data_IF_514434137295
#
_entry.id   IF_514434137295
#
_cell.length_a   1.000
_cell.length_b   1.000
_cell.length_c   1.000
_cell.angle_alpha   90.00
_cell.angle_beta   90.00
_cell.angle_gamma   90.00
#
_symmetry.space_group_name_H-M   'P 1'
#
loop_
_entity.id
_entity.type
_entity.pdbx_description
1 polymer ?
#
# COMPACT_ATOMS: atom_id res chain seq x y z
N UNK A 1 -0.91 29.98 -2.97
CA UNK A 1 -0.13 28.79 -2.42
C UNK A 1 1.47 29.45 -2.19
N UNK A 2 2.13 29.93 -1.61
CA UNK A 2 3.76 30.41 -2.11
C UNK A 2 4.37 28.77 -2.44
N UNK A 3 4.59 28.73 -4.04
CA UNK A 3 5.46 27.78 -4.34
C UNK A 3 6.93 28.18 -3.29
N UNK A 4 7.04 26.86 -3.10
CA UNK A 4 8.73 26.90 -2.21
C UNK A 4 9.50 27.03 -3.31
N UNK A 5 10.74 27.66 -3.44
CA UNK A 5 11.36 28.29 -4.65
C UNK A 5 12.25 26.82 -4.94
N UNK A 6 13.03 25.61 -4.26
CA UNK A 6 13.15 24.79 -4.37
C UNK A 6 12.65 23.55 -6.03
N UNK A 7 11.33 23.39 -5.72
CA UNK A 7 10.82 23.17 -6.73
C UNK A 7 10.61 23.81 -8.51
N UNK A 8 10.80 24.93 -8.32
CA UNK A 8 11.51 25.55 -9.78
C UNK A 8 12.85 25.47 -10.14
N UNK A 9 13.53 24.95 -9.27
CA UNK A 9 15.22 24.87 -9.81
C UNK A 9 15.15 22.85 -10.29
N UNK A 10 14.44 22.55 -9.26
CA UNK A 10 14.50 21.11 -9.75
C UNK A 10 13.50 20.56 -11.43
N UNK A 11 12.92 21.26 -11.59
CA UNK A 11 12.84 21.51 -13.18
C UNK A 11 13.94 22.03 -14.16
N UNK A 12 14.68 23.25 -13.65
CA UNK A 12 15.31 23.53 -14.28
C UNK A 12 16.87 22.70 -14.37
N UNK A 13 16.93 21.72 -13.59
CA UNK A 13 18.01 20.68 -13.93
C UNK A 13 17.71 19.64 -14.78
N UNK A 14 16.34 19.42 -14.89
CA UNK A 14 16.59 18.48 -15.35
C UNK A 14 16.03 18.88 -17.07
N UNK A 15 15.83 20.24 -17.21
CA UNK A 15 15.80 21.26 -18.77
C UNK A 15 16.57 20.51 -19.47
N UNK A 16 17.87 20.80 -18.82
CA UNK A 16 18.91 21.24 -19.50
C UNK A 16 19.73 19.47 -20.70
N UNK A 17 19.62 18.29 -19.39
CA UNK A 17 19.59 17.07 -19.54
C UNK A 17 18.41 17.31 -21.13
N UNK A 18 16.63 17.16 -20.97
CA UNK A 18 15.75 17.10 -21.82
C UNK A 18 16.32 17.92 -23.18
N UNK A 19 17.01 18.98 -23.21
CA UNK A 19 17.46 19.89 -24.16
C UNK A 19 18.50 19.31 -24.92
N UNK A 20 19.38 18.11 -24.28
CA UNK A 20 20.04 17.73 -24.92
C UNK A 20 19.82 16.25 -25.57
N UNK A 21 18.90 15.74 -24.97
CA UNK A 21 17.97 14.78 -25.49
C UNK A 21 17.21 14.66 -26.58
N UNK A 22 16.53 16.71 -27.08
CA UNK A 22 16.09 16.77 -28.00
C UNK A 22 16.86 16.96 -29.28
N UNK A 23 18.27 17.74 -28.87
CA UNK A 23 19.36 17.65 -29.96
C UNK A 23 19.46 16.64 -30.41
N UNK A 24 19.56 15.59 -29.68
CA UNK A 24 19.82 14.14 -30.45
C UNK A 24 18.79 13.47 -31.33
N UNK A 25 17.15 13.47 -30.85
CA UNK A 25 16.77 13.22 -31.37
C UNK A 25 15.23 14.40 -32.05
N UNK A 26 14.91 14.73 -33.09
CA UNK A 26 13.93 15.80 -33.76
C UNK A 26 12.58 15.27 -33.55
N UNK A 27 12.57 13.90 -33.22
CA UNK A 27 10.77 13.49 -32.89
C UNK A 27 10.57 13.92 -31.49
N UNK A 28 11.48 14.04 -30.52
CA UNK A 28 11.04 14.73 -29.17
C UNK A 28 10.72 16.37 -29.36
N UNK A 29 9.28 16.35 -28.18
CA UNK A 29 8.79 17.72 -28.33
C UNK A 29 8.73 17.83 -26.58
N UNK A 30 9.19 19.12 -26.33
CA UNK A 30 9.18 19.21 -24.86
C UNK A 30 7.83 20.29 -24.53
N UNK A 31 7.11 20.10 -23.26
CA UNK A 31 6.12 20.38 -23.23
C UNK A 31 5.92 21.31 -21.88
N UNK A 32 5.49 22.12 -21.53
CA UNK A 32 4.85 22.67 -20.16
C UNK A 32 3.72 23.40 -20.23
N UNK A 33 2.71 23.68 -19.60
CA UNK A 33 1.48 23.98 -19.10
C UNK A 33 1.83 25.26 -18.70
N UNK A 34 3.31 25.66 -17.47
CA UNK A 34 3.38 26.53 -16.69
C UNK A 34 4.54 27.49 -17.60
N UNK A 35 4.54 28.74 -17.49
CA UNK A 35 5.41 29.61 -18.28
C UNK A 35 7.35 28.82 -17.68
N UNK A 36 7.59 28.08 -19.06
CA UNK A 36 9.20 27.87 -19.27
C UNK A 36 9.52 29.05 -20.37
N UNK A 37 10.80 29.55 -20.03
CA UNK A 37 10.86 30.86 -21.06
C UNK A 37 12.18 30.19 -22.01
N UNK A 38 12.42 28.88 -22.38
CA UNK A 38 13.00 28.19 -23.32
C UNK A 38 12.55 28.06 -24.90
N UNK A 39 13.29 28.43 -26.03
CA UNK A 39 12.63 28.40 -27.27
C UNK A 39 11.99 26.99 -27.54
N UNK A 40 12.97 25.72 -26.98
CA UNK A 40 12.36 25.00 -27.71
C UNK A 40 11.35 23.87 -26.92
N UNK A 41 10.97 24.90 -26.03
CA UNK A 41 9.92 24.40 -25.09
C UNK A 41 8.37 24.98 -25.67
N UNK A 42 7.40 23.66 -25.64
CA UNK A 42 6.14 25.07 -26.10
C UNK A 42 5.42 25.23 -24.57
N UNK A 43 5.28 25.97 -24.53
CA UNK A 43 4.27 26.76 -22.90
C UNK A 43 2.87 26.67 -23.33
N UNK A 44 1.91 26.22 -22.60
CA UNK A 44 0.79 26.42 -23.07
C UNK A 44 -0.09 27.87 -21.86
N UNK A 45 0.73 28.46 -21.09
CA UNK A 45 0.20 29.49 -20.57
C UNK A 45 -1.24 29.28 -19.92
N UNK A 46 -0.55 28.03 -19.09
CA UNK A 46 -1.10 27.29 -17.38
C UNK A 46 -2.43 26.62 -18.10
N UNK A 47 -2.75 26.29 -18.86
CA UNK A 47 -3.72 25.44 -19.57
C UNK A 47 -3.50 24.37 -19.70
N UNK A 48 -2.96 23.48 -18.39
CA UNK A 48 -2.98 22.36 -17.89
C UNK A 48 -3.53 21.08 -18.82
N UNK A 49 -4.82 21.09 -18.73
CA UNK A 49 -5.60 20.50 -20.15
C UNK A 49 -5.14 19.94 -21.31
N UNK A 50 -5.17 21.59 -21.53
CA UNK A 50 -5.04 21.84 -23.29
C UNK A 50 -3.67 20.93 -23.68
N UNK A 51 -2.19 21.32 -22.67
CA UNK A 51 -1.15 20.50 -23.16
C UNK A 51 -1.49 19.40 -23.19
N UNK A 52 -2.04 18.54 -22.75
CA UNK A 52 -2.47 17.17 -22.68
C UNK A 52 -2.99 16.65 -24.01
N UNK A 53 -4.08 17.47 -24.74
CA UNK A 53 -4.50 16.64 -25.78
C UNK A 53 -3.57 17.48 -27.31
N UNK A 54 -3.02 18.89 -26.88
CA UNK A 54 -2.13 19.29 -27.89
C UNK A 54 -0.62 17.92 -27.68
N UNK A 55 -0.08 17.75 -26.77
CA UNK A 55 0.40 16.05 -26.68
C UNK A 55 0.39 15.03 -27.88
N UNK A 56 -1.02 14.97 -27.29
CA UNK A 56 -1.90 13.29 -27.74
C UNK A 56 -1.76 13.69 -29.48
N UNK A 57 -1.94 14.94 -29.55
CA UNK A 57 -2.14 15.47 -31.73
C UNK A 57 -0.87 15.09 -32.01
N UNK A 58 0.28 15.81 -31.02
CA UNK A 58 1.69 15.53 -31.40
C UNK A 58 2.06 14.44 -31.39
N UNK A 59 1.65 13.35 -30.78
CA UNK A 59 1.99 11.73 -30.49
C UNK A 59 1.67 11.12 -31.96
N UNK A 60 0.19 11.58 -32.39
CA UNK A 60 -0.47 11.07 -33.50
C UNK A 60 0.65 11.03 -34.93
N UNK A 61 1.31 12.07 -35.01
CA UNK A 61 1.85 12.61 -35.64
C UNK A 61 3.27 12.37 -35.65
N UNK A 62 3.33 11.11 -34.90
CA UNK A 62 4.93 10.78 -34.75
C UNK A 62 5.85 11.49 -33.98
N UNK A 63 5.63 11.98 -33.63
CA UNK A 63 6.55 12.80 -32.13
C UNK A 63 6.25 12.51 -31.04
N UNK A 64 7.16 12.57 -30.45
CA UNK A 64 7.22 12.23 -28.55
C UNK A 64 7.41 13.34 -27.52
N UNK A 65 5.99 13.05 -27.32
CA UNK A 65 5.81 14.23 -26.03
C UNK A 65 6.37 14.12 -25.20
N UNK A 66 7.23 14.64 -24.16
CA UNK A 66 7.47 15.12 -23.23
C UNK A 66 7.04 16.16 -22.41
N UNK A 67 5.90 16.10 -21.25
CA UNK A 67 5.51 17.02 -20.60
C UNK A 67 6.14 17.56 -19.15
N UNK A 68 6.53 18.53 -19.24
CA UNK A 68 6.77 18.65 -17.57
C UNK A 68 5.72 19.50 -17.04
N UNK A 69 5.33 19.38 -15.99
CA UNK A 69 3.94 19.99 -15.48
C UNK A 69 4.08 19.33 -13.99
N UNK A 70 3.18 20.27 -12.76
CA UNK A 70 3.00 19.96 -10.86
C UNK A 70 2.17 18.71 -10.73
N UNK A 71 2.32 17.98 -9.95
CA UNK A 71 1.53 17.17 -9.45
C UNK A 71 0.75 17.82 -8.96
N UNK A 72 0.20 19.08 -8.43
CA UNK A 72 -0.78 19.96 -7.87
C UNK A 72 -1.93 19.62 -9.09
N UNK A 73 -1.85 19.60 -10.30
CA UNK A 73 -2.62 19.39 -12.03
C UNK A 73 -2.90 18.35 -12.12
N UNK A 74 -1.64 17.51 -12.29
CA UNK A 74 -1.48 16.26 -13.05
C UNK A 74 -1.16 15.31 -11.70
N UNK A 75 -2.07 14.05 -11.32
CA UNK A 75 -2.82 13.82 -12.10
C UNK A 75 -4.32 14.12 -12.38
N UNK A 76 -4.87 14.49 -11.23
CA UNK A 76 -6.11 14.95 -10.33
C UNK A 76 -6.90 15.61 -11.81
N UNK A 77 -6.74 16.84 -12.11
CA UNK A 77 -7.13 17.76 -12.98
C UNK A 77 -7.83 17.07 -14.26
N UNK A 78 -6.33 16.51 -14.89
CA UNK A 78 -5.99 16.03 -16.41
C UNK A 78 -5.87 14.32 -16.85
N UNK A 79 -6.96 14.15 -15.82
CA UNK A 79 -7.35 12.38 -15.59
C UNK A 79 -8.01 11.82 -17.12
N UNK A 80 -9.16 12.81 -16.76
CA UNK A 80 -9.97 12.13 -18.28
C UNK A 80 -9.04 12.42 -19.09
N UNK A 81 -8.04 13.81 -19.63
CA UNK A 81 -7.74 13.64 -20.85
C UNK A 81 -6.28 12.74 -20.96
N UNK A 82 -5.51 11.92 -19.97
CA UNK A 82 -4.83 11.01 -19.93
C UNK A 82 -5.13 9.93 -20.05
N UNK A 83 -6.69 9.66 -19.28
CA UNK A 83 -7.35 8.55 -19.79
C UNK A 83 -7.98 8.41 -21.33
N UNK A 84 -8.30 9.56 -21.54
CA UNK A 84 -9.16 9.26 -23.23
C UNK A 84 -8.14 10.04 -24.02
N UNK A 85 -7.27 10.92 -24.25
CA UNK A 85 -6.69 10.86 -25.24
C UNK A 85 -5.05 10.12 -25.00
N UNK A 86 -4.25 10.01 -24.26
CA UNK A 86 -2.94 9.49 -23.86
C UNK A 86 -3.30 7.81 -24.04
N UNK A 87 -3.90 7.66 -22.82
CA UNK A 87 -4.13 5.99 -22.51
C UNK A 87 -4.69 5.02 -23.95
N UNK A 88 -6.35 5.66 -24.09
CA UNK A 88 -6.93 5.05 -24.82
C UNK A 88 -6.21 4.68 -26.33
N UNK A 89 -5.40 5.60 -27.22
CA UNK A 89 -4.70 5.51 -27.84
C UNK A 89 -3.34 5.05 -28.15
N UNK A 90 -3.24 4.51 -26.58
CA UNK A 90 -1.53 3.85 -26.72
C UNK A 90 -0.90 4.83 -27.05
N UNK A 91 -0.47 6.08 -26.80
CA UNK A 91 0.76 7.32 -27.82
C UNK A 91 1.56 7.29 -26.01
N UNK A 92 2.73 7.09 -27.05
CA UNK A 92 4.13 6.80 -26.46
C UNK A 92 4.77 8.35 -25.22
N UNK A 93 3.87 8.94 -24.47
CA UNK A 93 3.91 10.42 -23.82
C UNK A 93 4.61 9.69 -22.55
N UNK A 94 5.63 10.69 -22.11
CA UNK A 94 6.01 11.12 -21.01
C UNK A 94 5.64 12.08 -20.05
N UNK A 95 4.59 11.64 -18.70
CA UNK A 95 4.81 13.21 -17.88
C UNK A 95 5.72 13.26 -17.22
N UNK A 96 6.29 14.21 -16.68
CA UNK A 96 7.23 14.46 -15.67
C UNK A 96 6.63 15.47 -14.77
N UNK A 97 6.19 14.85 -13.61
CA UNK A 97 5.80 15.61 -12.87
C UNK A 97 6.41 16.03 -11.14
N UNK A 98 6.49 17.43 -11.27
CA UNK A 98 7.07 17.53 -10.16
C UNK A 98 5.91 18.20 -8.98
N UNK A 99 6.77 18.04 -7.67
CA UNK A 99 6.12 18.67 -6.81
C UNK A 99 5.78 17.43 -5.74
N UNK A 100 4.62 17.40 -4.82
CA UNK A 100 4.39 16.18 -3.72
C UNK A 100 2.63 15.96 -3.96
N UNK A 101 2.62 15.06 -4.69
CA UNK A 101 1.29 14.73 -5.21
C UNK A 101 0.57 13.87 -4.26
N UNK A 102 -0.76 14.25 -3.97
CA UNK A 102 -1.45 13.81 -3.11
C UNK A 102 -2.71 12.66 -3.41
N UNK A 103 -2.44 12.67 -4.92
CA UNK A 103 -3.73 11.46 -5.82
C UNK A 103 -3.06 10.52 -6.55
N UNK A 104 -1.95 10.14 -6.26
CA UNK A 104 -0.77 9.57 -7.50
C UNK A 104 -2.03 7.82 -8.16
N UNK A 105 -2.50 7.64 -6.47
CA UNK A 105 -3.59 6.03 -6.67
C UNK A 105 -4.64 6.37 -7.69
N UNK A 106 -4.94 7.46 -8.49
CA UNK A 106 -6.15 7.61 -8.73
C UNK A 106 -5.53 7.21 -10.95
N UNK A 107 -4.12 7.24 -10.96
CA UNK A 107 -3.23 6.69 -12.48
C UNK A 107 -3.47 5.08 -12.42
N UNK A 108 -3.32 4.25 -11.47
CA UNK A 108 -3.65 2.81 -11.23
C UNK A 108 -4.72 2.18 -12.10
N UNK A 109 -5.63 2.98 -12.47
CA UNK A 109 -6.43 2.26 -13.35
C UNK A 109 -6.19 2.40 -14.53
N UNK A 110 -5.12 3.11 -15.41
CA UNK A 110 -4.89 3.12 -16.71
C UNK A 110 -3.46 2.91 -17.07
N UNK A 111 -3.80 2.13 -18.41
CA UNK A 111 -2.19 1.10 -18.93
C UNK A 111 -1.48 2.54 -19.51
N UNK A 112 -0.61 2.61 -17.93
CA UNK A 112 0.90 3.36 -17.96
C UNK A 112 1.70 3.09 -16.97
N UNK A 113 2.77 3.42 -17.77
CA UNK A 113 3.27 3.07 -16.55
C UNK A 113 3.87 4.39 -15.62
N UNK A 114 4.09 4.02 -14.26
CA UNK A 114 4.17 4.76 -12.98
C UNK A 114 4.88 4.54 -12.16
N UNK A 115 6.14 5.54 -12.49
CA UNK A 115 7.39 5.53 -12.03
C UNK A 115 7.89 6.83 -10.84
N UNK A 116 8.51 6.44 -9.67
CA UNK A 116 8.23 7.04 -8.63
C UNK A 116 10.30 6.93 -8.65
N UNK A 117 11.09 7.43 -8.89
CA UNK A 117 12.78 7.36 -8.95
C UNK A 117 12.91 7.96 -7.81
N UNK A 118 14.11 7.60 -7.19
CA UNK A 118 14.63 7.98 -5.60
C UNK A 118 16.17 9.38 -6.20
N UNK A 119 16.16 9.60 -7.13
CA UNK A 119 17.26 10.39 -7.92
C UNK A 119 16.88 11.20 -8.97
N UNK A 120 17.13 12.57 -9.51
CA UNK A 120 17.26 13.05 -10.59
C UNK A 120 17.93 12.09 -11.41
N UNK A 121 19.29 11.78 -11.56
CA UNK A 121 20.24 10.30 -12.16
C UNK A 121 18.97 8.78 -12.85
N UNK A 122 18.36 8.78 -11.46
CA UNK A 122 17.14 7.50 -11.71
C UNK A 122 16.69 8.15 -13.03
N UNK A 123 15.47 9.74 -12.71
CA UNK A 123 14.76 9.65 -13.56
C UNK A 123 15.17 9.84 -15.47
N UNK A 124 16.93 10.41 -15.43
CA UNK A 124 17.55 10.57 -16.37
C UNK A 124 17.32 9.32 -17.28
N UNK A 125 17.50 7.84 -16.13
CA UNK A 125 17.43 6.61 -17.03
C UNK A 125 15.97 6.09 -17.22
N UNK A 126 14.94 6.36 -16.69
CA UNK A 126 13.92 6.08 -17.13
C UNK A 126 13.20 6.81 -18.48
N UNK A 127 13.50 7.76 -18.41
CA UNK A 127 13.75 9.58 -19.54
C UNK A 127 14.13 8.45 -21.07
N UNK A 128 15.01 8.04 -20.74
CA UNK A 128 15.56 7.56 -22.15
C UNK A 128 14.97 5.89 -22.19
N UNK A 129 14.89 5.20 -21.37
CA UNK A 129 13.39 3.81 -21.29
C UNK A 129 12.62 4.41 -22.12
N UNK A 130 11.70 5.15 -21.51
CA UNK A 130 10.42 5.58 -22.09
C UNK A 130 10.26 5.73 -23.48
N UNK A 131 11.47 6.59 -23.93
CA UNK A 131 11.56 7.12 -25.52
C UNK A 131 11.45 6.02 -26.31
N UNK A 132 12.16 4.49 -25.77
CA UNK A 132 12.04 3.36 -26.40
C UNK A 132 10.88 2.59 -26.48
N UNK A 133 9.86 3.07 -25.33
CA UNK A 133 8.66 2.59 -25.22
C UNK A 133 7.74 3.22 -25.86
N UNK A 134 6.30 2.24 -26.21
CA UNK A 134 5.55 2.31 -26.61
C UNK A 134 4.24 2.81 -25.61
N UNK A 135 4.26 2.45 -24.30
CA UNK A 135 3.65 2.77 -23.19
C UNK A 135 3.70 4.05 -22.43
N UNK A 136 2.48 4.63 -22.62
CA UNK A 136 2.39 6.11 -21.91
C UNK A 136 2.84 6.29 -20.53
N UNK A 137 3.99 6.94 -20.07
CA UNK A 137 4.78 6.98 -18.89
C UNK A 137 4.51 8.08 -17.79
N UNK A 138 4.15 7.90 -16.56
CA UNK A 138 4.22 9.31 -16.02
C UNK A 138 5.39 9.40 -14.45
N UNK A 139 6.29 9.83 -14.88
CA UNK A 139 7.39 9.71 -13.62
C UNK A 139 7.17 11.01 -12.83
N UNK A 140 7.52 10.98 -11.37
CA UNK A 140 7.38 11.73 -10.02
C UNK A 140 8.81 11.95 -10.29
N UNK A 141 9.30 13.52 -10.57
CA UNK A 141 10.88 14.23 -10.26
C UNK A 141 10.97 14.09 -8.53
N UNK A 142 12.19 13.76 -8.53
CA UNK A 142 11.91 13.65 -7.24
C UNK A 142 12.96 14.73 -6.39
N UNK A 143 12.73 15.05 -5.10
CA UNK A 143 13.40 16.58 -4.76
C UNK A 143 15.00 15.69 -4.32
N UNK A 144 15.36 14.05 -4.11
CA UNK A 144 16.29 13.75 -3.49
C UNK A 144 17.57 13.83 -4.49
N UNK A 145 18.63 13.81 -4.08
CA UNK A 145 19.89 13.93 -4.88
C UNK A 145 21.14 12.47 -5.41
N UNK A 146 20.78 11.26 -4.46
CA UNK A 146 21.38 10.57 -4.61
C UNK A 146 20.40 8.83 -4.97
N UNK A 147 21.40 8.44 -6.34
CA UNK A 147 20.74 7.34 -6.71
C UNK A 147 20.87 6.30 -5.64
N UNK A 148 19.25 5.21 -5.72
CA UNK A 148 19.70 3.92 -4.53
C UNK A 148 20.29 3.06 -5.77
N UNK A 149 19.74 3.23 -6.69
CA UNK A 149 20.63 1.66 -7.78
C UNK A 149 20.80 2.34 -9.18
N UNK A 150 22.33 2.09 -9.70
CA UNK A 150 23.03 2.72 -10.69
C UNK A 150 22.23 2.56 -12.14
N UNK A 151 21.76 0.74 -12.13
CA UNK A 151 20.65 0.35 -13.46
C UNK A 151 19.45 -0.01 -12.66
N UNK A 152 18.89 0.85 -13.30
CA UNK A 152 17.07 0.90 -13.47
C UNK A 152 16.53 0.59 -14.85
N UNK A 153 15.08 0.18 -14.46
CA UNK A 153 14.52 -0.41 -15.30
C UNK A 153 12.73 -0.62 -15.14
N UNK A 154 11.85 -0.13 -16.22
CA UNK A 154 11.02 -0.29 -16.20
C UNK A 154 9.55 -1.25 -15.59
N UNK A 155 8.80 -1.76 -14.60
CA UNK A 155 8.39 -2.94 -14.25
C UNK A 155 9.41 -3.98 -13.25
N UNK A 156 10.73 -3.35 -13.37
CA UNK A 156 11.97 -3.79 -12.07
C UNK A 156 12.28 -3.39 -11.05
N UNK A 157 12.01 -4.14 -10.02
CA UNK A 157 12.57 -3.77 -8.22
C UNK A 157 13.80 -4.96 -8.62
N UNK A 158 14.16 -3.92 -7.38
CA UNK A 158 15.46 -4.15 -6.35
C UNK A 158 15.68 -4.92 -5.20
N UNK A 159 16.39 -5.73 -4.78
CA UNK A 159 16.75 -6.21 -3.48
C UNK A 159 17.88 -5.33 -2.74
N UNK A 160 17.60 -4.02 -2.07
CA UNK A 160 18.51 -3.22 -1.90
C UNK A 160 19.17 -3.72 -0.89
N UNK A 161 19.16 -4.29 0.33
CA UNK A 161 19.06 -5.07 1.58
C UNK A 161 18.52 -6.52 1.88
N UNK A 162 19.35 -7.22 2.20
CA UNK A 162 18.95 -8.76 2.02
C UNK A 162 18.43 -9.11 3.94
N UNK A 163 17.47 -9.67 4.07
CA UNK A 163 17.34 -10.10 5.21
C UNK A 163 16.21 -11.14 5.46
N UNK A 164 15.69 -12.04 6.26
CA UNK A 164 14.83 -12.67 6.90
C UNK A 164 13.91 -12.80 7.79
N UNK A 165 13.77 -11.80 8.05
CA UNK A 165 12.65 -11.89 9.57
C UNK A 165 11.52 -11.03 8.85
N UNK A 166 11.33 -9.98 8.09
CA UNK A 166 10.20 -9.01 7.49
C UNK A 166 11.29 -8.74 6.09
N UNK A 167 10.14 -8.40 5.13
CA UNK A 167 10.54 -7.41 4.12
C UNK A 167 9.47 -6.78 3.99
N UNK A 168 10.43 -5.21 3.95
CA UNK A 168 10.26 -3.87 3.66
C UNK A 168 10.07 -3.79 2.16
N UNK A 169 9.24 -2.93 1.20
CA UNK A 169 8.89 -2.29 0.22
C UNK A 169 8.93 -0.99 0.00
N UNK A 170 9.58 -0.31 -0.54
CA UNK A 170 9.34 1.65 -1.01
C UNK A 170 9.66 2.04 -2.07
N UNK A 171 9.52 3.18 -2.24
CA UNK A 171 9.76 3.59 -3.81
C UNK A 171 10.07 5.39 -3.59
N UNK A 172 10.76 5.96 -4.15
CA UNK A 172 11.45 7.15 -4.46
C UNK A 172 12.21 7.40 -3.04
N UNK A 173 12.39 8.90 -2.83
CA UNK A 173 13.75 9.55 -1.93
C UNK A 173 13.30 8.66 -0.50
N UNK A 174 11.83 7.82 0.13
CA UNK A 174 12.06 7.15 1.21
C UNK A 174 12.89 6.12 1.01
N UNK A 175 13.36 5.56 0.38
CA UNK A 175 14.62 4.34 0.20
C UNK A 175 15.20 4.86 0.99
N UNK A 176 15.55 5.98 1.20
CA UNK A 176 17.20 6.27 1.86
C UNK A 176 16.48 6.11 3.55
N UNK A 177 15.72 6.93 4.07
CA UNK A 177 14.93 6.44 5.30
C UNK A 177 14.81 4.95 5.31
N UNK A 178 14.17 4.26 4.87
CA UNK A 178 13.94 2.88 5.07
C UNK A 178 15.50 2.08 5.01
N UNK A 179 16.13 2.41 4.43
CA UNK A 179 17.43 1.97 4.73
C UNK A 179 18.50 2.34 5.91
N UNK A 180 18.11 3.44 6.46
CA UNK A 180 18.51 3.64 8.04
C UNK A 180 17.58 2.97 8.76
N UNK A 181 16.67 3.25 8.80
CA UNK A 181 15.74 1.91 9.62
C UNK A 181 15.80 0.84 9.64
N UNK A 182 15.80 0.19 8.61
CA UNK A 182 16.69 -1.13 8.36
C UNK A 182 18.13 -1.23 9.52
N UNK A 183 18.99 -0.73 9.55
CA UNK A 183 20.43 -0.40 10.11
C UNK A 183 19.88 -0.27 11.42
N UNK A 184 19.01 0.35 12.11
CA UNK A 184 18.33 0.71 13.23
C UNK A 184 18.12 -0.27 13.93
N UNK A 185 16.67 -1.05 13.35
CA UNK A 185 16.24 -2.32 13.63
C UNK A 185 17.28 -3.29 13.13
N UNK A 186 18.19 -3.60 13.03
CA UNK A 186 19.51 -4.52 12.72
C UNK A 186 20.19 -4.77 13.83
N UNK A 187 20.45 -3.22 14.91
CA UNK A 187 21.03 -3.16 16.26
C UNK A 187 20.17 -3.97 17.46
N UNK A 188 18.86 -4.33 17.43
CA UNK A 188 17.81 -4.91 17.64
C UNK A 188 17.64 -6.53 17.18
N UNK A 189 18.34 -6.78 16.73
CA UNK A 189 18.73 -8.24 16.01
C UNK A 189 17.54 -8.75 15.26
N UNK A 190 16.48 -7.65 14.05
CA UNK A 190 15.71 -7.78 13.32
C UNK A 190 16.30 -7.36 11.69
N UNK A 191 16.47 -8.27 11.33
CA UNK A 191 16.81 -8.39 9.85
C UNK A 191 15.87 -8.20 8.71
N UNK A 192 15.64 -6.98 8.74
CA UNK A 192 14.58 -6.63 7.48
C UNK A 192 15.67 -6.97 5.86
N UNK A 193 15.02 -7.40 5.15
CA UNK A 193 15.07 -7.38 3.51
C UNK A 193 14.48 -6.22 3.05
N UNK A 194 14.78 -5.15 2.50
CA UNK A 194 14.35 -3.84 1.55
C UNK A 194 14.55 -4.25 0.05
N UNK A 195 13.42 -3.85 -0.19
CA UNK A 195 13.09 -3.78 -1.62
C UNK A 195 12.69 -2.60 -1.85
N UNK A 196 13.60 -2.29 -2.70
CA UNK A 196 13.26 -0.95 -3.94
C UNK A 196 12.70 -0.20 -5.08
N UNK A 197 11.56 -0.41 -5.48
CA UNK A 197 10.83 -0.38 -6.48
C UNK A 197 10.10 0.66 -7.12
N UNK A 198 11.27 1.58 -7.78
CA UNK A 198 10.77 2.72 -8.58
C UNK A 198 9.64 2.26 -9.50
N UNK A 199 9.23 0.97 -9.78
CA UNK A 199 7.89 1.51 -10.62
C UNK A 199 7.22 1.11 -9.74
N UNK A 200 6.00 2.15 -9.52
CA UNK A 200 4.74 1.41 -8.76
C UNK A 200 3.64 0.69 -9.53
N UNK A 201 3.78 0.83 -11.07
CA UNK A 201 2.89 -0.07 -11.79
C UNK A 201 3.31 0.35 -12.96
N UNK A 202 3.55 -1.36 -14.05
CA UNK A 202 3.06 -2.14 -13.11
C UNK A 202 4.54 -2.45 -12.32
N UNK A 203 3.79 -3.13 -11.18
CA UNK A 203 4.62 -3.96 -10.12
C UNK A 203 5.43 -4.87 -10.26
N UNK A 204 6.54 -5.43 -9.64
CA UNK A 204 7.07 -6.91 -10.06
C UNK A 204 6.91 -7.68 -9.00
N UNK A 205 5.49 -8.09 -9.27
CA UNK A 205 5.30 -9.51 -8.86
C UNK A 205 6.03 -10.32 -8.09
N UNK A 206 6.73 -10.65 -9.11
CA UNK A 206 7.38 -12.22 -8.87
C UNK A 206 8.66 -11.98 -7.58
N UNK A 207 9.33 -10.89 -7.81
CA UNK A 207 10.04 -10.42 -6.77
C UNK A 207 9.93 -9.76 -5.33
N UNK A 208 7.97 -9.41 -5.34
CA UNK A 208 7.71 -9.86 -4.03
C UNK A 208 6.91 -10.58 -3.66
N UNK A 209 6.67 -12.03 -4.64
CA UNK A 209 6.24 -12.90 -4.02
C UNK A 209 7.50 -13.74 -2.95
N UNK A 210 8.57 -13.32 -4.05
CA UNK A 210 9.39 -14.68 -3.25
C UNK A 210 10.28 -13.72 -2.25
N UNK A 211 10.15 -12.79 -1.69
CA UNK A 211 10.79 -12.04 -0.84
C UNK A 211 9.57 -12.30 0.33
N UNK A 212 8.55 -12.46 0.13
CA UNK A 212 6.95 -12.49 1.68
C UNK A 212 7.35 -14.16 1.59
N UNK A 213 7.58 -15.32 0.69
CA UNK A 213 7.93 -16.38 1.06
C UNK A 213 8.67 -16.74 1.49
N UNK A 214 9.96 -16.05 1.53
CA UNK A 214 11.17 -16.12 2.72
C UNK A 214 10.46 -15.23 3.70
N UNK A 215 10.64 -14.31 3.86
CA UNK A 215 10.14 -13.44 5.57
C UNK A 215 8.84 -13.63 6.00
N UNK A 216 7.93 -14.20 5.17
CA UNK A 216 6.42 -14.68 6.02
C UNK A 216 5.32 -12.99 6.39
N UNK A 217 6.28 -11.98 6.05
CA UNK A 217 5.79 -10.87 6.47
C UNK A 217 6.10 -9.40 5.76
N UNK A 218 5.03 -8.83 5.36
CA UNK A 218 5.85 -7.44 4.65
C UNK A 218 4.93 -6.08 5.29
N UNK A 219 6.26 -5.22 5.14
CA UNK A 219 5.66 -3.43 5.72
C UNK A 219 5.68 -3.13 4.00
N UNK A 220 4.87 -2.53 3.64
CA UNK A 220 4.88 -0.58 2.66
C UNK A 220 5.42 0.29 3.18
N UNK A 221 6.41 0.99 2.87
CA UNK A 221 6.56 2.16 3.16
C UNK A 221 6.50 3.25 2.06
N UNK A 222 5.67 4.41 1.94
CA UNK A 222 5.48 5.00 1.06
C UNK A 222 5.10 6.26 1.35
N UNK A 223 5.27 7.56 0.53
CA UNK A 223 4.94 8.77 1.03
C UNK A 223 3.47 9.24 0.26
N UNK A 224 3.16 8.35 -0.47
CA UNK A 224 1.56 9.24 -1.30
C UNK A 224 1.46 7.25 -1.41
N UNK A 225 0.11 7.40 -1.59
CA UNK A 225 -0.84 6.33 -1.53
C UNK A 225 -0.55 5.31 -3.29
N UNK A 226 -0.53 4.50 -3.36
CA UNK A 226 -0.49 3.27 -4.47
C UNK A 226 0.43 2.27 -4.55
N UNK A 227 1.68 2.22 -3.95
CA UNK A 227 2.50 1.48 -3.71
C UNK A 227 1.61 -0.06 -2.72
N UNK A 228 1.23 0.75 -1.97
CA UNK A 228 0.55 -0.33 -0.80
C UNK A 228 -0.37 -1.20 -1.22
N UNK A 229 -1.25 -0.46 -2.38
CA UNK A 229 -2.74 -0.91 -2.85
C UNK A 229 -2.00 -1.98 -4.04
N UNK A 230 -0.82 -1.90 -4.52
CA UNK A 230 -0.50 -2.97 -5.66
C UNK A 230 0.36 -4.03 -4.76
N UNK A 231 0.44 -3.48 -3.90
CA UNK A 231 1.59 -4.99 -3.06
C UNK A 231 -0.01 -5.37 -2.76
N UNK A 232 -0.96 -4.96 -1.87
CA UNK A 232 -2.11 -5.82 -1.09
C UNK A 232 -2.92 -6.58 -2.21
N UNK A 233 -2.67 -6.18 -2.98
CA UNK A 233 -3.61 -7.10 -4.28
C UNK A 233 -2.45 -8.40 -4.98
N UNK A 234 -1.28 -8.26 -4.59
CA UNK A 234 -0.29 -9.52 -5.07
C UNK A 234 -0.42 -10.22 -3.75
N UNK A 235 -0.23 -9.82 -2.88
CA UNK A 235 -0.09 -10.65 -1.81
C UNK A 235 -1.48 -11.64 -1.75
N UNK A 236 -2.64 -10.57 -1.91
CA UNK A 236 -3.98 -11.56 -1.58
C UNK A 236 -4.08 -12.72 -2.71
N UNK A 237 -3.81 -12.54 -4.06
CA UNK A 237 -3.77 -13.12 -5.16
C UNK A 237 -2.41 -14.37 -5.17
N UNK A 238 -1.69 -14.16 -4.54
CA UNK A 238 -0.42 -14.77 -4.63
C UNK A 238 0.63 -15.64 -3.66
N UNK A 239 0.24 -14.67 -2.37
CA UNK A 239 1.27 -15.28 -1.08
C UNK A 239 0.36 -14.53 -0.25
N UNK A 240 -0.25 -14.86 0.68
CA UNK A 240 -1.17 -13.86 1.97
C UNK A 240 -0.36 -14.37 2.97
N UNK A 241 0.09 -13.10 3.66
CA UNK A 241 0.55 -12.52 4.44
C UNK A 241 0.40 -10.90 5.02
N UNK A 242 0.69 -11.28 6.59
CA UNK A 242 0.79 -9.77 7.22
C UNK A 242 0.90 -9.06 6.44
N UNK A 243 0.32 -7.73 6.21
CA UNK A 243 0.87 -6.46 5.96
C UNK A 243 0.28 -5.48 6.03
N UNK A 244 1.74 -4.90 7.01
CA UNK A 244 1.68 -3.27 6.97
C UNK A 244 1.91 -2.33 6.45
N UNK A 245 1.47 -0.94 7.16
CA UNK A 245 1.68 0.10 6.08
C UNK A 245 2.14 1.13 6.66
N UNK A 246 3.41 1.69 6.50
CA UNK A 246 3.75 3.25 6.86
C UNK A 246 3.28 4.21 5.86
N UNK A 247 2.00 5.11 6.10
CA UNK A 247 2.27 5.86 4.69
C UNK A 247 1.98 7.73 5.33
N UNK A 248 2.20 8.31 4.12
CA UNK A 248 2.12 9.76 4.49
C UNK A 248 3.19 10.30 5.34
N UNK A 249 3.97 10.24 4.24
CA UNK A 249 5.42 10.75 4.71
C UNK A 249 6.25 10.11 5.90
N UNK A 250 6.25 8.54 6.20
CA UNK A 250 6.60 7.88 7.75
C UNK A 250 7.92 8.40 7.84
N UNK A 251 8.08 9.02 9.69
CA UNK A 251 9.63 9.00 9.88
C UNK A 251 10.21 7.30 9.85
N UNK A 252 11.02 7.56 10.86
CA UNK A 252 11.64 6.30 11.16
C UNK A 252 10.89 5.45 12.35
N UNK A 253 10.30 6.14 13.33
CA UNK A 253 9.24 5.88 14.36
C UNK A 253 8.15 4.60 13.76
N UNK A 254 7.69 4.99 12.98
CA UNK A 254 6.61 4.76 12.14
C UNK A 254 6.59 3.65 11.09
N UNK A 255 7.68 3.68 10.54
CA UNK A 255 8.51 2.41 9.68
C UNK A 255 8.82 1.14 10.91
N UNK A 256 9.49 1.87 12.49
CA UNK A 256 9.49 0.41 12.72
C UNK A 256 8.60 -0.18 13.68
N UNK A 257 7.60 0.93 13.95
CA UNK A 257 6.16 0.55 14.33
C UNK A 257 5.47 -0.38 13.56
N UNK A 258 5.44 -0.32 12.10
CA UNK A 258 4.88 -1.19 11.53
C UNK A 258 5.67 -2.87 11.41
N UNK A 259 6.87 -2.11 11.28
CA UNK A 259 7.86 -3.89 11.01
C UNK A 259 7.36 -4.44 12.38
N UNK A 260 7.36 -3.92 13.60
CA UNK A 260 7.31 -4.89 14.92
C UNK A 260 5.74 -4.93 14.82
N UNK A 261 4.95 -4.78 14.47
CA UNK A 261 3.51 -5.10 14.28
C UNK A 261 3.61 -6.39 12.59
N UNK A 262 3.62 -5.78 12.17
CA UNK A 262 3.88 -7.47 10.91
C UNK A 262 4.81 -8.37 11.42
N UNK A 263 5.58 -8.25 12.52
CA UNK A 263 6.52 -9.66 13.04
C UNK A 263 5.65 -10.14 14.45
N UNK A 264 4.65 -8.89 14.99
CA UNK A 264 3.94 -10.00 16.09
C UNK A 264 2.72 -10.60 14.94
N UNK A 265 1.74 -9.79 14.37
CA UNK A 265 0.80 -10.52 13.41
C UNK A 265 1.64 -12.07 12.59
N UNK A 266 2.98 -11.52 12.19
CA UNK A 266 3.59 -13.14 11.54
C UNK A 266 3.30 -14.27 12.62
N UNK A 267 3.74 -13.95 14.07
CA UNK A 267 3.93 -14.89 14.78
C UNK A 267 2.12 -15.39 15.14
N UNK A 268 1.26 -14.54 15.03
CA UNK A 268 0.34 -15.16 15.52
C UNK A 268 -0.42 -15.85 14.54
N UNK A 269 -0.40 -15.94 12.74
CA UNK A 269 -0.24 -16.36 12.34
C UNK A 269 -0.23 -18.12 11.80
N UNK A 270 1.34 -18.07 12.15
CA UNK A 270 1.64 -18.79 12.73
C UNK A 270 1.52 -20.42 13.11
N UNK A 271 0.23 -19.67 14.31
CA UNK A 271 -0.40 -20.58 15.12
C UNK A 271 -2.18 -20.49 14.83
N UNK A 272 -2.32 -19.90 13.36
CA UNK A 272 -3.44 -20.03 12.75
C UNK A 272 -3.43 -21.07 11.29
N UNK A 273 -3.75 -22.07 11.07
CA UNK A 273 -4.53 -22.22 10.22
C UNK A 273 -5.90 -21.82 10.02
N UNK A 274 -6.13 -21.11 9.04
CA UNK A 274 -7.03 -20.08 8.34
C UNK A 274 -8.46 -20.91 9.20
N UNK A 275 -9.21 -19.59 9.92
CA UNK A 275 -10.19 -19.62 10.32
C UNK A 275 -11.22 -19.08 9.43
N UNK A 276 -12.01 -20.13 9.30
CA UNK A 276 -12.76 -19.51 8.09
C UNK A 276 -13.56 -18.34 8.64
N UNK A 277 -13.48 -17.58 7.43
CA UNK A 277 -14.23 -15.65 7.77
C UNK A 277 -15.47 -15.75 8.08
N UNK A 278 -16.19 -15.93 9.45
CA UNK A 278 -17.33 -15.49 9.54
C UNK A 278 -17.11 -14.04 10.45
N UNK A 279 -17.89 -13.00 9.68
CA UNK A 279 -17.40 -11.92 9.86
C UNK A 279 -18.44 -10.72 11.57
N UNK A 280 -16.82 -11.20 12.56
CA UNK A 280 -17.80 -9.73 13.19
C UNK A 280 -16.54 -8.72 13.38
N UNK A 281 -16.87 -7.63 13.46
CA UNK A 281 -16.38 -6.34 13.93
C UNK A 281 -15.33 -6.86 15.43
N UNK A 282 -14.05 -5.82 15.47
CA UNK A 282 -13.32 -6.44 16.62
C UNK A 282 -14.05 -5.55 17.50
N UNK A 283 -14.40 -6.13 18.28
CA UNK A 283 -15.25 -5.19 20.12
C UNK A 283 -13.77 -5.16 20.81
N UNK A 284 -13.97 -3.96 21.46
CA UNK A 284 -13.26 -3.38 22.48
C UNK A 284 -13.10 -4.11 24.04
N UNK A 285 -12.14 -3.89 24.70
CA UNK A 285 -11.37 -4.25 25.93
C UNK A 285 -11.72 -4.80 27.42
N UNK A 286 -13.10 -4.98 27.57
CA UNK A 286 -13.95 -5.35 29.08
C UNK A 286 -15.04 -6.65 28.46
N UNK A 287 -15.06 -7.36 27.66
CA UNK A 287 -16.40 -8.05 27.86
C UNK A 287 -15.78 -9.79 27.99
N UNK A 288 -15.70 -10.19 29.31
CA UNK A 288 -14.88 -11.13 29.40
C UNK A 288 -15.56 -11.94 30.78
N UNK A 289 -16.14 -13.19 30.82
CA UNK A 289 -16.65 -13.93 32.07
C UNK A 289 -15.90 -14.82 32.15
N UNK A 290 -15.63 -14.43 33.65
CA UNK A 290 -14.86 -15.42 34.51
C UNK A 290 -15.46 -16.58 35.13
N UNK A 291 -15.05 -17.51 34.75
CA UNK A 291 -15.32 -18.82 35.81
C UNK A 291 -14.84 -18.89 36.59
N UNK A 292 -15.54 -19.87 38.05
CA UNK A 292 -15.06 -19.98 39.08
C UNK A 292 -13.71 -20.61 39.34
N UNK A 293 -13.00 -21.26 38.20
CA UNK A 293 -11.60 -21.50 38.15
C UNK A 293 -10.92 -20.83 37.71
N UNK A 294 -11.36 -19.57 37.27
CA UNK A 294 -10.15 -18.72 36.55
C UNK A 294 -10.24 -18.85 35.07
N UNK A 295 -10.80 -19.96 34.56
CA UNK A 295 -11.11 -19.44 33.39
C UNK A 295 -11.77 -17.99 32.47
N UNK A 296 -11.17 -18.18 31.40
CA UNK A 296 -11.68 -16.51 30.82
C UNK A 296 -12.64 -16.92 29.84
N UNK A 297 -13.66 -16.82 29.72
CA UNK A 297 -14.31 -16.95 28.32
C UNK A 297 -14.75 -15.24 27.82
N UNK A 298 -14.06 -14.94 26.29
CA UNK A 298 -14.22 -14.02 26.00
C UNK A 298 -14.87 -13.73 24.73
N UNK A 299 -16.14 -14.92 23.61
CA UNK A 299 -16.19 -14.88 22.93
C UNK A 299 -17.50 -16.54 23.01
N UNK A 300 -18.66 -16.05 22.44
CA UNK A 300 -19.76 -17.06 21.95
C UNK A 300 -19.01 -18.48 22.03
N UNK A 301 -18.32 -18.39 20.95
CA UNK A 301 -17.44 -19.75 20.70
C UNK A 301 -16.35 -20.41 21.43
N UNK A 302 -15.45 -19.51 22.54
CA UNK A 302 -15.08 -19.50 23.98
C UNK A 302 -16.22 -20.01 24.68
N UNK A 303 -17.20 -19.60 24.69
CA UNK A 303 -18.43 -19.83 25.40
C UNK A 303 -18.53 -21.89 25.41
N UNK A 304 -19.13 -22.07 23.80
CA UNK A 304 -18.99 -23.35 23.81
C UNK A 304 -18.09 -24.11 23.73
N UNK A 305 -16.78 -23.88 23.66
CA UNK A 305 -15.53 -24.69 23.59
C UNK A 305 -15.41 -24.59 25.14
N UNK A 306 -15.63 -23.65 26.33
CA UNK A 306 -15.93 -23.99 27.23
C UNK A 306 -17.08 -24.67 28.04
N UNK A 307 -18.06 -24.92 27.60
CA UNK A 307 -19.29 -25.45 27.69
C UNK A 307 -18.70 -27.26 27.27
N UNK A 308 -17.95 -27.55 26.87
CA UNK A 308 -17.65 -29.24 26.02
C UNK A 308 -16.49 -29.33 27.26
N UNK A 309 -15.32 -28.87 27.92
CA UNK A 309 -14.36 -29.02 28.80
C UNK A 309 -14.90 -28.81 30.05
N UNK A 310 -15.66 -27.81 30.69
CA UNK A 310 -16.17 -27.32 32.09
C UNK A 310 -17.08 -29.17 32.56
N UNK A 311 -16.24 -29.08 34.00
CA UNK A 311 -16.76 -30.06 34.72
C UNK A 311 -18.39 -29.47 35.32
N UNK A 312 -19.50 -30.93 35.66
CA UNK A 312 -20.44 -30.34 36.01
C UNK A 312 -20.63 -29.65 37.31
N UNK A 313 -19.61 -29.52 38.03
CA UNK A 313 -19.45 -28.58 39.32
C UNK A 313 -19.55 -27.10 39.08
N UNK A 314 -18.59 -27.08 37.75
CA UNK A 314 -18.38 -25.43 37.57
C UNK A 314 -19.45 -25.12 36.51
N UNK A 315 -20.01 -25.85 36.10
CA UNK A 315 -21.35 -25.67 35.27
C UNK A 315 -22.37 -24.95 36.72
N UNK A 316 -22.71 -26.09 37.50
CA UNK A 316 -23.64 -25.63 38.35
C UNK A 316 -23.79 -24.85 39.15
N UNK A 317 -22.67 -23.84 39.42
CA UNK A 317 -22.03 -22.95 39.97
C UNK A 317 -22.53 -21.87 38.82
N UNK A 318 -22.92 -21.73 38.06
CA UNK A 318 -23.04 -20.70 37.07
C UNK A 318 -25.05 -20.76 36.37
N UNK A 319 -24.95 -21.88 36.77
CA UNK A 319 -26.02 -22.25 36.40
C UNK A 319 -27.30 -23.05 36.75
N UNK A 320 -27.96 -22.47 37.42
CA UNK A 320 -29.44 -22.87 38.42
C UNK A 320 -31.18 -23.01 37.74
N UNK A 321 -31.46 -23.40 38.51
CA UNK A 321 -33.43 -23.15 38.42
C UNK A 321 -33.40 -21.59 38.56
N UNK A 322 -32.88 -21.06 39.04
CA UNK A 322 -33.61 -19.42 39.01
C UNK A 322 -32.07 -18.45 38.08
N UNK A 323 -30.84 -19.25 37.68
CA UNK A 323 -30.15 -18.06 37.11
C UNK A 323 -29.41 -18.83 36.15
N UNK A 324 -29.06 -18.41 34.99
CA UNK A 324 -27.78 -18.76 34.18
C UNK A 324 -27.20 -17.49 33.51
N UNK A 325 -25.68 -17.24 34.43
CA UNK A 325 -25.27 -16.09 34.41
C UNK A 325 -24.12 -15.95 32.86
N UNK A 326 -23.91 -16.77 32.15
CA UNK A 326 -23.84 -17.39 30.75
C UNK A 326 -24.78 -16.53 30.11
N UNK A 327 -26.27 -16.70 30.08
CA UNK A 327 -26.79 -15.79 29.00
C UNK A 327 -26.93 -14.49 29.45
N UNK A 328 -26.85 -14.23 30.83
CA UNK A 328 -26.97 -12.47 31.18
C UNK A 328 -25.85 -12.01 30.38
N UNK A 329 -24.49 -12.83 30.13
CA UNK A 329 -23.08 -12.19 29.82
C UNK A 329 -23.42 -12.33 28.37
N UNK A 330 -23.79 -13.05 27.85
CA UNK A 330 -24.38 -12.99 26.37
C UNK A 330 -25.26 -12.05 25.86
N UNK A 331 -26.15 -11.66 26.77
CA UNK A 331 -26.50 -10.39 26.79
C UNK A 331 -26.31 -8.64 26.62
N UNK A 332 -25.41 -9.02 27.90
CA UNK A 332 -25.04 -7.84 28.06
C UNK A 332 -23.59 -7.40 27.79
N UNK A 333 -22.32 -8.39 27.18
CA UNK A 333 -21.43 -8.41 26.86
C UNK A 333 -21.82 -8.60 24.97
N UNK A 334 -21.74 -9.74 24.66
CA UNK A 334 -22.21 -9.94 23.44
C UNK A 334 -23.14 -9.28 22.82
N UNK A 335 -24.34 -8.51 23.65
CA UNK A 335 -25.61 -8.09 22.99
C UNK A 335 -26.28 -9.05 21.77
N UNK A 336 -26.52 -10.61 22.35
CA UNK A 336 -27.14 -11.08 21.53
C UNK A 336 -28.39 -11.88 22.08
N UNK A 337 -29.63 -10.66 21.83
CA UNK A 337 -30.86 -11.11 23.25
C UNK A 337 -31.31 -12.52 22.54
N UNK A 338 -31.50 -12.66 20.86
CA UNK A 338 -31.79 -14.13 20.58
C UNK A 338 -31.05 -15.26 21.23
N UNK A 339 -30.18 -15.28 20.94
CA UNK A 339 -28.87 -16.69 21.82
C UNK A 339 -29.32 -16.56 23.45
N UNK A 340 -29.11 -14.80 23.99
CA UNK A 340 -29.78 -14.89 25.50
C UNK A 340 -30.86 -15.44 25.87
N UNK A 341 -31.73 -15.07 25.40
CA UNK A 341 -32.91 -15.98 25.85
C UNK A 341 -33.47 -16.88 24.94
N UNK A 342 -33.19 -17.76 24.28
CA UNK A 342 -32.68 -19.44 24.81
C UNK A 342 -31.95 -20.12 25.36
N UNK A 343 -30.62 -19.57 25.54
CA UNK A 343 -29.53 -19.83 26.89
C UNK A 343 -30.72 -19.78 28.35
N UNK A 344 -31.28 -18.41 28.70
CA UNK A 344 -31.89 -18.54 29.72
C UNK A 344 -32.93 -19.96 29.97
N UNK A 345 -33.64 -20.11 29.11
CA UNK A 345 -34.44 -21.22 29.51
C UNK A 345 -33.70 -22.68 29.49
N UNK A 346 -32.79 -22.60 29.44
CA UNK A 346 -32.10 -24.22 29.21
C UNK A 346 -31.14 -24.17 30.27
N UNK A 347 -31.55 -25.26 31.13
CA UNK A 347 -30.76 -25.60 32.88
C UNK A 347 -29.56 -26.49 32.35
N UNK A 348 -29.41 -27.06 31.82
CA UNK A 348 -28.60 -28.66 31.04
C UNK A 348 -27.78 -28.23 30.50
N UNK A 349 -26.23 -28.32 31.04
CA UNK A 349 -25.38 -28.73 30.30
C UNK A 349 -24.73 -29.00 28.35
N UNK A 350 -25.83 -30.34 28.14
CA UNK A 350 -26.13 -30.76 26.74
C UNK A 350 -27.17 -30.22 26.04
N UNK A 351 -27.92 -29.27 26.62
CA UNK A 351 -28.86 -28.41 26.17
C UNK A 351 -28.30 -26.95 25.83
N UNK A 352 -27.49 -26.60 26.36
CA UNK A 352 -26.65 -25.37 26.05
C UNK A 352 -25.38 -25.19 25.13
N UNK A 353 -24.81 -26.39 25.20
CA UNK A 353 -23.94 -27.19 24.10
C UNK A 353 -24.38 -27.09 22.92
N UNK A 354 -25.23 -27.88 22.42
CA UNK A 354 -26.43 -27.75 21.46
C UNK A 354 -26.84 -27.05 20.60
N UNK A 355 -27.54 -25.87 21.67
CA UNK A 355 -27.56 -24.94 21.41
C UNK A 355 -26.66 -23.94 20.80
N UNK A 356 -25.49 -23.62 21.12
CA UNK A 356 -24.25 -22.99 21.02
C UNK A 356 -23.69 -23.20 19.65
N UNK A 357 -23.75 -25.03 19.60
CA UNK A 357 -23.15 -25.66 18.48
C UNK A 357 -24.26 -24.94 17.04
N UNK A 358 -25.55 -25.13 17.44
CA UNK A 358 -26.38 -24.77 16.19
C UNK A 358 -26.30 -22.71 15.92
N UNK A 359 -26.05 -22.09 17.12
CA UNK A 359 -25.93 -20.70 16.90
C UNK A 359 -24.44 -20.57 16.09
N UNK A 360 -23.56 -21.38 16.43
CA UNK A 360 -22.03 -21.54 15.59
C UNK A 360 -22.21 -21.81 14.30
N UNK A 361 -23.36 -22.52 13.19
CA UNK A 361 -23.38 -22.62 11.95
C UNK A 361 -24.10 -21.49 11.41
N UNK A 362 -24.74 -20.61 11.85
CA UNK A 362 -25.22 -19.62 11.21
C UNK A 362 -23.85 -18.45 10.82
#
# INVERSE_FOLDING_TARGET
>A
MKHKPHSKNLANELLGFLLDLKKNKDEIVLLSPDEVCHPSVISAGITHQNIIGVAAGLALEGKYPIILTNTAFTPSMNYAQIKHSICQNDLPITILAYGEPKDLAILRNLPLTLISPASIKETEQFIVSTITSKTPSYILIPEEIKPISNETRPGKAAIIRTGEDVTIITTGPLAHTVLLTADKLSRQEIRCEVIYSPTVHPIDKHLIVSSVHKTRCMVVAERTEGLGLFVAEVLCEHSPAPLERAFGTPDDNEIIRAVRHALLRKSENICTTVPEIHGHAPLQSDLHFNLHNGGVIRSVPGLHQAMLEMNQEIFNHHVNENKNDFATWVKEAVKDELLASKLFALKTKTGMTATLATWLQR
#
